data_IF_921163047813
#
_entry.id   IF_921163047813
#
_cell.length_a   1.000
_cell.length_b   1.000
_cell.length_c   1.000
_cell.angle_alpha   90.00
_cell.angle_beta   90.00
_cell.angle_gamma   90.00
#
_symmetry.space_group_name_H-M   'P 1'
#
loop_
_entity.id
_entity.type
_entity.pdbx_description
1 polymer ?
#
# COMPACT_ATOMS: atom_id res chain seq x y z
N UNK A 1 -21.97 4.44 -21.57
CA UNK A 1 -22.07 3.46 -20.70
C UNK A 1 -21.61 2.19 -21.36
N UNK A 2 -22.12 1.69 -22.27
CA UNK A 2 -21.56 0.26 -23.10
C UNK A 2 -20.58 0.35 -23.59
N UNK A 3 -19.73 1.14 -24.24
CA UNK A 3 -18.97 0.85 -24.79
C UNK A 3 -17.55 1.51 -24.02
N UNK A 4 -17.74 1.90 -22.59
CA UNK A 4 -17.08 1.94 -21.65
C UNK A 4 -16.58 1.27 -20.81
N UNK A 5 -18.16 0.49 -20.24
CA UNK A 5 -18.19 -1.12 -19.24
C UNK A 5 -17.25 -1.76 -20.55
N UNK A 6 -17.42 -2.10 -22.15
CA UNK A 6 -16.26 -2.88 -22.59
C UNK A 6 -14.93 -2.32 -22.68
N UNK A 7 -14.72 -1.41 -22.68
CA UNK A 7 -13.33 -0.98 -22.66
C UNK A 7 -12.84 -1.45 -21.57
N UNK A 8 -13.09 -1.40 -20.06
CA UNK A 8 -12.36 -1.42 -18.72
C UNK A 8 -12.38 -3.34 -18.69
N UNK A 9 -13.32 -4.08 -19.47
CA UNK A 9 -13.60 -5.17 -19.23
C UNK A 9 -12.44 -5.86 -20.20
N UNK A 10 -12.21 -5.09 -21.86
CA UNK A 10 -11.14 -5.09 -22.71
C UNK A 10 -9.68 -5.45 -21.90
N UNK A 11 -9.65 -3.97 -21.17
CA UNK A 11 -8.25 -3.92 -20.50
C UNK A 11 -7.91 -5.09 -19.15
N UNK A 12 -9.11 -5.62 -18.69
CA UNK A 12 -9.01 -6.39 -17.63
C UNK A 12 -8.71 -7.67 -18.61
N UNK A 13 -9.34 -8.27 -19.48
CA UNK A 13 -8.93 -9.19 -20.29
C UNK A 13 -7.74 -9.24 -20.78
N UNK A 14 -6.95 -8.09 -21.45
CA UNK A 14 -5.75 -8.28 -22.03
C UNK A 14 -4.80 -8.38 -20.39
N UNK A 15 -5.06 -8.08 -19.80
CA UNK A 15 -4.14 -8.23 -18.59
C UNK A 15 -3.91 -9.37 -17.89
N UNK A 16 -5.58 -9.91 -18.18
CA UNK A 16 -5.56 -11.38 -16.96
C UNK A 16 -4.49 -12.64 -18.11
N UNK A 17 -4.97 -12.20 -19.59
CA UNK A 17 -4.62 -13.26 -20.21
C UNK A 17 -2.77 -13.08 -20.73
N UNK A 18 -1.88 -12.11 -20.23
CA UNK A 18 -0.78 -11.74 -20.45
C UNK A 18 -0.76 -10.93 -21.83
N UNK A 19 -1.73 -10.70 -22.34
CA UNK A 19 -1.94 -9.44 -23.63
C UNK A 19 -1.57 -8.25 -23.65
N UNK A 20 -0.97 -7.90 -22.20
CA UNK A 20 -0.44 -6.45 -21.61
C UNK A 20 0.85 -7.13 -20.96
N UNK A 21 2.13 -5.92 -21.07
CA UNK A 21 3.15 -6.61 -20.00
C UNK A 21 2.79 -5.42 -19.07
N UNK A 22 1.94 -6.16 -17.95
CA UNK A 22 2.48 -5.78 -16.70
C UNK A 22 3.69 -5.20 -16.04
N UNK A 23 3.86 -3.96 -14.98
CA UNK A 23 4.85 -3.57 -15.25
C UNK A 23 6.12 -4.79 -14.01
N UNK A 24 7.03 -4.56 -14.52
CA UNK A 24 8.10 -5.31 -13.56
C UNK A 24 8.81 -4.58 -12.18
N UNK A 25 9.32 -5.23 -10.98
CA UNK A 25 9.91 -4.99 -9.90
C UNK A 25 11.12 -4.22 -10.37
N UNK A 26 11.51 -2.83 -10.41
CA UNK A 26 12.88 -2.48 -9.94
C UNK A 26 13.54 -3.05 -9.58
N UNK A 27 14.85 -3.06 -10.61
CA UNK A 27 16.20 -3.58 -10.15
C UNK A 27 16.41 -4.24 -8.38
N UNK A 28 16.28 -2.86 -7.83
CA UNK A 28 16.39 -2.70 -6.33
C UNK A 28 15.68 -3.30 -5.38
N UNK A 29 14.19 -3.73 -5.64
CA UNK A 29 13.58 -4.68 -4.86
C UNK A 29 14.28 -6.35 -5.44
N UNK A 30 14.60 -6.20 -6.32
CA UNK A 30 14.66 -7.77 -6.70
C UNK A 30 16.04 -8.10 -5.81
N UNK A 31 17.36 -7.10 -6.14
CA UNK A 31 18.25 -7.51 -5.26
C UNK A 31 18.29 -7.59 -4.02
N UNK A 32 17.72 -6.57 -3.38
CA UNK A 32 17.06 -6.63 -1.85
C UNK A 32 16.64 -8.05 -1.81
N UNK A 33 15.65 -8.28 -2.44
CA UNK A 33 14.90 -9.81 -1.77
C UNK A 33 16.04 -11.12 -2.18
N UNK A 34 16.83 -11.38 -3.31
CA UNK A 34 18.23 -12.00 -3.00
C UNK A 34 18.96 -11.68 -2.49
N UNK A 35 19.54 -10.55 -1.49
CA UNK A 35 20.15 -10.46 -0.67
C UNK A 35 19.81 -11.34 0.84
N UNK A 36 18.79 -10.34 1.22
CA UNK A 36 17.31 -11.02 2.01
C UNK A 36 17.33 -13.13 1.96
N UNK A 37 16.70 -13.35 1.08
CA UNK A 37 16.78 -14.79 1.23
C UNK A 37 17.39 -15.54 0.92
N UNK A 38 18.95 -15.13 1.61
CA UNK A 38 20.54 -15.87 1.67
C UNK A 38 20.39 -16.17 3.59
N UNK A 39 20.66 -17.16 4.10
CA UNK A 39 20.45 -17.54 5.18
C UNK A 39 21.76 -16.98 6.29
N UNK A 40 23.00 -16.54 5.84
CA UNK A 40 23.73 -15.48 6.13
C UNK A 40 23.67 -14.04 5.85
N UNK A 41 22.88 -13.38 5.10
CA UNK A 41 23.09 -11.94 5.19
C UNK A 41 23.46 -11.21 6.25
N UNK A 42 24.09 -10.11 5.96
CA UNK A 42 24.54 -9.11 6.65
C UNK A 42 24.31 -7.71 6.33
N UNK A 43 23.75 -6.80 7.55
CA UNK A 43 23.56 -5.06 7.14
C UNK A 43 24.05 -5.03 5.90
N UNK A 44 25.76 -5.18 6.09
CA UNK A 44 26.63 -4.69 5.00
C UNK A 44 26.31 -4.97 3.53
N UNK A 45 25.55 -6.02 3.68
CA UNK A 45 25.10 -6.81 2.64
C UNK A 45 24.07 -6.17 1.68
N UNK A 46 23.12 -6.14 2.82
CA UNK A 46 21.88 -5.16 2.84
C UNK A 46 22.23 -3.50 2.23
N UNK A 47 23.28 -2.90 3.05
CA UNK A 47 23.14 -1.19 2.91
C UNK A 47 24.37 -1.01 1.26
N UNK A 48 24.92 -2.31 0.80
CA UNK A 48 25.78 -1.81 -0.32
C UNK A 48 24.83 -2.23 -1.48
N UNK A 49 23.07 -3.27 -1.19
CA UNK A 49 22.43 -3.37 -2.41
C UNK A 49 21.56 -1.84 -2.62
N UNK A 50 21.36 -1.43 -1.35
CA UNK A 50 20.66 0.05 -1.36
C UNK A 50 21.14 1.04 -1.73
N UNK A 51 22.54 1.32 -1.49
CA UNK A 51 23.63 2.15 -1.96
C UNK A 51 23.41 1.94 -3.04
N UNK A 52 23.19 1.20 -4.25
CA UNK A 52 23.33 0.89 -5.95
C UNK A 52 22.27 2.43 -6.24
N UNK A 53 21.09 2.36 -5.67
CA UNK A 53 20.53 3.68 -5.74
C UNK A 53 20.71 4.76 -5.35
N UNK A 54 20.49 6.49 -5.36
CA UNK A 54 20.97 7.27 -4.74
C UNK A 54 19.45 7.91 -4.35
N UNK A 55 18.47 7.53 -4.86
CA UNK A 55 16.83 7.88 -4.71
C UNK A 55 16.44 6.99 -3.75
N UNK A 56 16.62 5.70 -3.56
CA UNK A 56 16.33 5.09 -2.51
C UNK A 56 17.27 5.40 -1.20
N UNK A 57 18.64 5.15 -1.30
CA UNK A 57 19.26 5.30 -0.18
C UNK A 57 18.86 6.87 0.37
N UNK A 58 18.30 7.92 -0.59
CA UNK A 58 18.20 9.48 0.07
C UNK A 58 17.00 9.00 0.98
N UNK A 59 15.83 7.83 0.12
CA UNK A 59 14.41 8.06 0.68
C UNK A 59 14.51 7.55 1.80
N UNK A 60 15.14 5.93 2.01
CA UNK A 60 15.30 5.50 3.54
C UNK A 60 16.44 5.94 4.30
N UNK A 61 17.21 7.24 4.33
CA UNK A 61 17.64 7.95 5.35
C UNK A 61 16.61 9.06 5.63
N UNK A 62 16.16 9.51 4.93
CA UNK A 62 14.76 10.51 5.53
C UNK A 62 13.84 9.92 6.11
N UNK A 63 13.37 8.67 6.11
CA UNK A 63 12.54 7.79 6.48
C UNK A 63 13.03 7.91 7.93
N UNK A 64 14.18 6.90 8.49
CA UNK A 64 15.37 6.73 9.37
C UNK A 64 15.22 7.99 10.17
N UNK A 65 15.30 8.91 9.50
CA UNK A 65 15.28 10.44 10.64
C UNK A 65 13.85 11.07 10.92
N UNK A 66 13.25 10.61 10.38
CA UNK A 66 11.62 11.15 10.58
C UNK A 66 11.44 10.80 12.11
N UNK A 67 10.25 11.38 11.86
CA UNK A 67 9.69 11.40 13.72
C UNK A 67 8.67 9.62 13.91
N UNK A 68 8.93 9.32 12.66
CA UNK A 68 8.40 8.16 12.88
C UNK A 68 9.33 7.14 13.37
N UNK A 69 10.71 7.03 13.25
CA UNK A 69 11.52 6.23 13.62
C UNK A 69 12.57 6.80 14.51
N UNK A 70 12.39 7.94 15.21
CA UNK A 70 13.32 8.80 15.84
C UNK A 70 13.72 8.20 17.07
N UNK A 71 14.78 7.89 17.36
CA UNK A 71 15.68 7.71 18.22
C UNK A 71 16.54 8.95 18.74
N UNK A 72 17.48 8.74 20.04
CA UNK A 72 18.49 9.83 20.14
C UNK A 72 19.18 9.82 19.45
N UNK A 73 19.96 9.03 18.26
CA UNK A 73 20.80 9.45 17.13
C UNK A 73 19.95 9.34 15.68
N UNK A 74 20.65 9.91 15.23
CA UNK A 74 20.21 10.03 13.83
C UNK A 74 21.15 9.37 13.05
N UNK A 75 20.72 8.84 12.22
CA UNK A 75 21.07 7.73 10.88
C UNK A 75 21.69 8.24 10.16
N UNK A 76 23.28 8.86 10.20
CA UNK A 76 24.36 9.09 9.24
C UNK A 76 24.49 8.48 7.41
N UNK A 77 24.25 7.44 8.04
CA UNK A 77 24.54 6.11 6.14
C UNK A 77 23.47 5.25 6.72
N UNK A 78 23.09 3.91 5.56
CA UNK A 78 22.38 3.16 5.50
C UNK A 78 22.63 1.74 6.40
N UNK A 79 24.09 1.84 7.11
CA UNK A 79 24.06 0.97 7.82
C UNK A 79 23.37 1.09 9.01
N UNK A 80 23.28 2.61 9.64
CA UNK A 80 22.78 2.93 11.00
C UNK A 80 21.74 3.42 10.58
N UNK A 81 20.38 3.65 9.58
CA UNK A 81 19.54 3.68 9.43
C UNK A 81 18.74 2.01 9.53
N UNK A 82 19.38 0.70 8.55
CA UNK A 82 19.11 -0.33 9.15
C UNK A 82 19.40 -0.56 10.19
N UNK A 83 20.00 -0.28 11.29
CA UNK A 83 20.06 -0.49 12.43
C UNK A 83 19.67 0.05 13.25
N UNK A 84 18.65 1.01 13.34
CA UNK A 84 17.70 1.71 13.54
C UNK A 84 16.36 1.26 13.40
N UNK A 85 15.88 0.75 11.99
CA UNK A 85 14.38 0.26 11.75
C UNK A 85 14.53 -0.91 11.39
N UNK A 86 15.84 -1.88 12.00
CA UNK A 86 15.70 -3.42 11.32
C UNK A 86 15.41 -3.71 9.95
N UNK A 87 16.14 -4.70 9.52
CA UNK A 87 16.01 -5.42 8.03
C UNK A 87 14.50 -5.55 7.33
N UNK A 88 13.45 -5.88 7.83
CA UNK A 88 12.29 -6.53 7.77
C UNK A 88 11.57 -5.09 7.41
N UNK A 89 11.91 -3.69 7.96
CA UNK A 89 11.45 -2.65 8.08
C UNK A 89 12.07 -2.11 7.02
N UNK A 90 12.83 -2.31 6.66
CA UNK A 90 13.83 -1.41 5.13
C UNK A 90 13.24 -2.40 3.95
N UNK A 91 13.61 -3.38 4.02
CA UNK A 91 13.03 -4.60 3.24
C UNK A 91 11.43 -3.80 2.72
N UNK A 92 10.61 -3.70 3.71
CA UNK A 92 9.26 -3.25 3.51
C UNK A 92 9.09 -1.58 2.50
N UNK A 93 10.17 -1.14 3.51
CA UNK A 93 10.09 0.48 2.81
C UNK A 93 10.52 0.26 1.66
N UNK A 94 11.95 -0.46 1.10
CA UNK A 94 12.79 -0.05 -0.26
C UNK A 94 11.41 -0.77 -1.32
N UNK A 95 10.43 -1.39 -0.77
CA UNK A 95 9.45 -2.20 -1.82
C UNK A 95 8.49 -0.43 -2.03
N UNK A 96 8.02 -0.15 -1.19
CA UNK A 96 6.98 0.73 -1.19
C UNK A 96 7.77 1.62 -2.28
N UNK A 97 9.38 2.25 -1.87
CA UNK A 97 10.08 3.10 -3.00
C UNK A 97 9.81 2.19 -4.46
N UNK A 98 9.90 1.01 -4.40
CA UNK A 98 10.04 0.53 -5.67
C UNK A 98 8.85 0.52 -6.52
N UNK A 99 7.77 0.15 -5.44
CA UNK A 99 6.47 0.18 -6.61
C UNK A 99 5.53 1.84 -6.90
N UNK A 100 6.55 2.60 -6.31
CA UNK A 100 6.08 4.00 -6.73
C UNK A 100 6.92 4.52 -7.73
N UNK A 101 8.20 3.93 -7.86
CA UNK A 101 9.12 3.95 -9.08
C UNK A 101 8.32 3.89 -10.40
N UNK A 102 7.37 2.59 -10.29
CA UNK A 102 6.65 1.49 -11.60
C UNK A 102 5.89 3.35 -11.58
N UNK A 103 5.39 3.82 -11.39
CA UNK A 103 4.18 4.72 -11.79
C UNK A 103 4.80 6.05 -12.76
N UNK A 104 5.09 5.61 -13.77
CA UNK A 104 5.35 6.53 -15.22
C UNK A 104 3.81 6.95 -16.19
N UNK A 105 3.73 7.92 -16.25
CA UNK A 105 2.86 8.55 -17.67
C UNK A 105 3.50 9.80 -18.07
N UNK A 106 3.55 10.53 -18.91
CA UNK A 106 3.40 11.50 -19.92
C UNK A 106 2.24 12.57 -19.93
N UNK A 107 0.81 12.02 -19.75
CA UNK A 107 -0.45 12.43 -19.71
C UNK A 107 -0.93 13.28 -18.23
N UNK A 108 -0.95 14.23 -18.05
CA UNK A 108 -0.82 15.11 -16.76
C UNK A 108 -2.60 14.83 -16.28
N UNK A 109 -3.57 14.27 -17.24
CA UNK A 109 -4.70 13.59 -16.93
C UNK A 109 -4.82 12.13 -15.99
N UNK A 110 -4.24 11.42 -16.65
CA UNK A 110 -3.67 10.06 -15.98
C UNK A 110 -2.50 10.56 -14.56
N UNK A 111 -1.83 10.96 -14.64
CA UNK A 111 -1.05 10.84 -13.75
C UNK A 111 -1.50 11.83 -12.48
N UNK A 112 -2.56 13.09 -12.89
CA UNK A 112 -3.63 13.69 -11.65
C UNK A 112 -4.19 12.22 -10.85
N UNK A 113 -4.62 11.41 -11.63
CA UNK A 113 -5.66 10.29 -10.83
C UNK A 113 -4.24 9.12 -10.30
N UNK A 114 -3.36 8.80 -10.70
CA UNK A 114 -2.47 7.91 -10.25
C UNK A 114 -1.97 8.64 -8.92
N UNK A 115 -1.45 10.41 -9.00
CA UNK A 115 -0.98 10.39 -7.72
C UNK A 115 -2.38 10.22 -6.83
N UNK A 116 -3.50 11.20 -6.78
CA UNK A 116 -4.44 10.89 -6.27
C UNK A 116 -4.93 9.41 -5.31
N UNK A 117 -5.17 8.16 -6.45
CA UNK A 117 -4.55 6.99 -5.75
C UNK A 117 -3.94 6.54 -5.18
N UNK A 118 -2.46 6.98 -5.28
CA UNK A 118 -1.15 7.01 -4.86
C UNK A 118 -1.55 7.66 -3.20
N UNK A 119 -1.83 9.13 -3.44
CA UNK A 119 -2.37 9.91 -1.74
C UNK A 119 -3.13 9.36 -1.15
N UNK A 120 -3.94 8.61 -1.42
CA UNK A 120 -5.25 7.92 -0.81
C UNK A 120 -4.53 6.71 -0.29
N UNK A 121 -3.71 5.76 -1.20
CA UNK A 121 -3.25 4.44 -0.49
C UNK A 121 -2.09 4.38 0.24
N UNK A 122 -1.39 5.70 0.37
CA UNK A 122 -0.51 6.11 1.37
C UNK A 122 -1.20 6.68 2.88
N UNK A 123 -2.20 7.26 2.43
CA UNK A 123 -2.93 7.61 3.60
C UNK A 123 -3.77 6.57 4.82
N UNK A 124 -4.21 5.79 3.85
CA UNK A 124 -4.42 4.11 4.29
C UNK A 124 -3.36 3.28 4.64
N UNK A 125 -2.01 3.41 4.22
CA UNK A 125 -1.09 2.61 4.90
C UNK A 125 -0.50 3.42 5.97
N UNK A 126 -0.71 4.70 6.39
CA UNK A 126 0.03 5.03 7.78
C UNK A 126 -1.30 5.25 8.59
N UNK A 127 -2.78 5.03 8.53
CA UNK A 127 -3.50 4.51 9.47
C UNK A 127 -3.46 3.29 9.78
N UNK A 128 -2.89 2.17 8.40
CA UNK A 128 -2.90 0.69 9.27
C UNK A 128 -1.70 0.70 9.67
N UNK A 129 -0.26 1.25 9.75
CA UNK A 129 0.48 1.13 10.42
C UNK A 129 0.21 1.74 11.56
N UNK A 130 -0.71 2.74 11.90
CA UNK A 130 -0.92 3.49 13.50
C UNK A 130 -1.97 2.39 14.13
N UNK A 131 -2.85 1.60 13.86
CA UNK A 131 -3.40 0.57 14.18
C UNK A 131 -2.84 0.09 14.35
N UNK A 132 -1.65 -0.82 13.45
CA UNK A 132 -0.53 -2.13 13.90
C UNK A 132 0.12 -1.67 15.27
N UNK A 133 0.73 -0.26 15.21
CA UNK A 133 1.40 -0.14 16.42
C UNK A 133 0.55 -0.04 17.68
N UNK A 134 -0.68 -0.68 17.60
CA UNK A 134 -1.52 -0.73 19.13
C UNK A 134 -1.99 -2.33 19.21
N UNK A 135 -1.67 -2.98 17.90
CA UNK A 135 -2.50 -4.36 17.77
C UNK A 135 -1.48 -5.20 18.10
N UNK A 136 -1.63 -6.26 19.16
CA UNK A 136 -0.64 -6.99 19.23
C UNK A 136 -0.12 -8.02 18.04
N UNK A 137 1.11 -8.76 18.04
CA UNK A 137 1.21 -9.47 16.78
C UNK A 137 1.43 -8.76 15.48
N UNK A 138 0.62 -7.88 15.42
CA UNK A 138 0.85 -6.93 13.76
C UNK A 138 2.44 -6.04 13.60
N UNK A 139 2.75 -6.92 12.73
CA UNK A 139 4.53 -5.72 12.22
C UNK A 139 3.65 -4.49 11.58
N UNK A 140 4.19 -3.14 12.04
CA UNK A 140 3.04 -1.76 11.36
C UNK A 140 3.85 -1.84 10.28
N UNK A 141 5.20 -1.76 9.69
CA UNK A 141 5.59 -1.69 8.84
C UNK A 141 5.16 -2.53 7.36
N UNK A 142 4.70 -4.42 8.04
CA UNK A 142 4.06 -5.01 7.73
C UNK A 142 2.63 -4.07 7.28
N UNK A 143 2.18 -3.56 8.06
CA UNK A 143 0.66 -3.22 7.73
C UNK A 143 0.90 -1.94 6.79
N UNK A 144 2.02 -0.77 6.90
CA UNK A 144 2.21 0.04 5.67
C UNK A 144 1.82 -0.27 4.32
N UNK A 145 3.48 -1.38 4.24
CA UNK A 145 3.13 -2.14 2.97
C UNK A 145 1.86 -2.43 2.50
N UNK A 146 1.34 -2.90 3.66
CA UNK A 146 -0.25 -3.50 3.07
C UNK A 146 -0.87 -2.60 2.41
N UNK A 147 -1.54 -2.07 3.73
CA UNK A 147 -1.93 -0.68 3.32
C UNK A 147 -2.07 0.17 1.98
N UNK A 148 -0.53 0.15 1.39
CA UNK A 148 0.05 0.79 0.16
C UNK A 148 -0.57 0.04 -1.11
N UNK A 149 -0.34 -1.29 -0.34
CA UNK A 149 -0.28 -2.48 -1.70
C UNK A 149 -1.81 -2.67 -2.18
N UNK A 150 -2.79 -2.51 -1.57
CA UNK A 150 -4.21 -3.28 -1.33
C UNK A 150 -4.85 -2.68 -2.14
N UNK A 151 -4.34 -1.42 -3.12
CA UNK A 151 -5.17 -1.57 -4.23
C UNK A 151 -4.16 -0.92 -5.63
N UNK A 152 -3.39 -1.89 -5.69
CA UNK A 152 -1.99 -1.50 -6.66
C UNK A 152 -2.82 -2.35 -8.09
N UNK A 153 -3.82 -2.84 -7.93
CA UNK A 153 -4.14 -3.07 -9.18
C UNK A 153 -5.17 -2.08 -9.91
N UNK A 154 -5.13 -1.30 -9.67
CA UNK A 154 -5.67 0.00 -10.43
C UNK A 154 -4.40 0.22 -11.03
N UNK A 155 -3.10 0.33 -10.63
CA UNK A 155 -2.06 1.09 -11.58
C UNK A 155 -2.36 1.14 -13.15
N UNK A 156 -1.96 -0.63 -13.27
CA UNK A 156 -1.84 -1.15 -14.75
C UNK A 156 -3.26 -0.50 -15.31
N UNK A 157 -4.43 -0.66 -14.56
CA UNK A 157 -5.94 -0.18 -15.35
C UNK A 157 -5.99 1.08 -15.81
N UNK A 158 -5.31 1.91 -14.97
CA UNK A 158 -5.28 3.50 -15.13
C UNK A 158 -3.90 4.01 -16.19
N UNK A 159 -3.12 2.74 -16.32
CA UNK A 159 -1.83 3.22 -17.36
C UNK A 159 -2.48 2.43 -18.77
N UNK A 160 -3.32 1.93 -18.90
CA UNK A 160 -3.76 1.52 -19.72
C UNK A 160 -4.96 2.08 -20.52
N UNK A 161 -5.76 2.42 -19.15
CA UNK A 161 -6.66 3.65 -19.81
C UNK A 161 -5.81 4.85 -20.46
N UNK A 162 -4.68 4.82 -19.74
CA UNK A 162 -3.97 6.24 -20.83
C UNK A 162 -3.66 5.72 -22.34
N UNK A 163 -2.71 4.59 -22.42
CA UNK A 163 -3.01 4.30 -24.14
C UNK A 163 -3.98 4.46 -24.87
N UNK A 164 -4.95 4.53 -24.37
CA UNK A 164 -6.35 3.50 -25.19
C UNK A 164 -7.02 4.86 -25.88
N UNK A 165 -6.36 6.24 -25.96
CA UNK A 165 -6.37 7.34 -26.88
C UNK A 165 -7.73 7.58 -27.49
N UNK A 166 -8.91 6.47 -27.05
CA UNK A 166 -9.98 6.42 -27.70
C UNK A 166 -11.23 7.00 -27.29
N UNK A 167 -11.23 7.09 -25.58
CA UNK A 167 -12.15 7.52 -25.17
C UNK A 167 -11.70 7.85 -23.78
N UNK A 168 -12.42 9.31 -23.53
CA UNK A 168 -12.60 9.76 -22.18
C UNK A 168 -13.70 10.03 -20.71
N UNK A 169 -13.12 8.81 -20.57
CA UNK A 169 -14.37 8.35 -19.27
C UNK A 169 -13.96 9.67 -18.55
N UNK A 170 -15.62 9.27 -17.67
CA UNK A 170 -15.59 10.11 -16.47
C UNK A 170 -14.93 9.94 -15.48
N UNK A 171 -14.80 10.58 -14.08
CA UNK A 171 -14.25 10.11 -12.91
C UNK A 171 -15.28 8.47 -12.43
N UNK A 172 -16.76 9.36 -12.42
CA UNK A 172 -17.45 8.19 -11.66
C UNK A 172 -17.24 6.65 -12.83
N UNK A 173 -17.38 7.03 -13.68
CA UNK A 173 -16.93 5.59 -14.71
C UNK A 173 -15.42 5.05 -14.24
N UNK A 174 -14.94 5.78 -14.29
CA UNK A 174 -12.87 5.39 -13.78
C UNK A 174 -13.40 4.60 -12.24
N UNK A 175 -14.33 5.07 -11.32
CA UNK A 175 -14.63 4.68 -10.45
C UNK A 175 -15.31 3.51 -10.11
N UNK A 176 -16.13 3.35 -10.96
CA UNK A 176 -16.96 2.12 -10.94
C UNK A 176 -16.28 0.83 -11.71
N UNK A 177 -15.28 1.28 -12.55
CA UNK A 177 -14.23 0.21 -13.26
C UNK A 177 -13.33 -0.39 -12.47
N UNK A 178 -12.62 0.81 -11.09
CA UNK A 178 -11.79 0.19 -10.45
C UNK A 178 -11.88 -0.38 -9.14
N UNK A 179 -13.92 0.00 -8.64
CA UNK A 179 -13.97 -0.86 -7.65
C UNK A 179 -13.97 -2.84 -8.16
N UNK A 180 -14.92 -2.92 -9.51
CA UNK A 180 -14.74 -3.49 -10.47
C UNK A 180 -13.61 -4.90 -10.67
N UNK A 181 -12.83 -4.79 -11.11
CA UNK A 181 -11.41 -4.87 -11.53
C UNK A 181 -10.01 -4.69 -10.72
N UNK A 182 -9.80 -3.71 -9.99
CA UNK A 182 -8.71 -3.28 -9.26
C UNK A 182 -8.11 -5.01 -8.39
N UNK A 183 -8.95 -5.17 -7.77
CA UNK A 183 -8.93 -6.49 -6.88
C UNK A 183 -8.22 -7.60 -7.77
N UNK A 184 -8.49 -7.90 -8.99
CA UNK A 184 -8.88 -8.81 -9.21
C UNK A 184 -7.39 -8.86 -10.52
N UNK A 185 -7.14 -7.60 -10.88
CA UNK A 185 -5.95 -7.19 -11.39
C UNK A 185 -4.63 -6.87 -10.30
N UNK A 186 -4.56 -6.87 -9.02
CA UNK A 186 -3.98 -6.41 -8.07
C UNK A 186 -3.78 -7.86 -7.47
N UNK A 187 -4.23 -8.89 -7.55
CA UNK A 187 -3.55 -10.42 -7.38
C UNK A 187 -2.91 -10.83 -8.52
N UNK A 188 -3.40 -10.73 -9.70
CA UNK A 188 -2.48 -11.15 -10.41
C UNK A 188 -1.20 -10.41 -10.72
N UNK A 189 -1.12 -9.66 -10.03
CA UNK A 189 -0.01 -8.56 -10.01
C UNK A 189 0.77 -9.34 -8.57
N UNK A 190 0.24 -9.20 -7.84
CA UNK A 190 0.82 -9.75 -6.75
C UNK A 190 1.78 -11.14 -7.07
N UNK A 191 0.90 -11.92 -7.72
CA UNK A 191 1.65 -12.80 -7.84
C UNK A 191 2.79 -13.15 -8.98
N UNK A 192 2.72 -12.15 -9.94
CA UNK A 192 4.04 -12.04 -10.91
C UNK A 192 4.91 -11.15 -9.68
N UNK A 193 4.78 -10.71 -9.06
CA UNK A 193 5.80 -10.17 -8.13
C UNK A 193 6.49 -10.88 -6.93
N UNK A 194 5.70 -11.70 -6.91
CA UNK A 194 5.62 -13.31 -5.82
C UNK A 194 5.91 -12.54 -4.51
N UNK A 195 4.66 -11.91 -4.13
CA UNK A 195 4.23 -11.11 -3.18
C UNK A 195 3.83 -12.43 -1.89
N UNK A 196 4.39 -11.51 -0.33
CA UNK A 196 3.79 -13.13 0.77
C UNK A 196 2.30 -13.18 0.45
N UNK A 197 2.11 -14.68 1.07
CA UNK A 197 0.54 -15.04 0.82
C UNK A 197 -0.36 -14.08 1.80
N UNK A 198 0.27 -13.52 2.42
CA UNK A 198 -0.63 -12.78 3.39
C UNK A 198 -0.84 -11.34 3.03
N UNK A 199 0.14 -10.86 2.27
CA UNK A 199 -0.43 -9.71 1.46
C UNK A 199 -1.12 -9.77 -0.18
N UNK A 200 -0.74 -10.92 -0.84
CA UNK A 200 -1.84 -11.49 -1.69
C UNK A 200 -3.54 -11.87 -0.85
N UNK A 201 -3.21 -12.06 0.47
CA UNK A 201 -4.93 -12.00 0.98
C UNK A 201 -5.16 -10.76 1.13
N UNK A 202 -4.38 -9.91 1.51
CA UNK A 202 -4.82 -8.39 2.02
C UNK A 202 -5.47 -8.04 0.70
N UNK A 203 -4.86 -8.16 -0.59
CA UNK A 203 -5.04 -7.11 -1.80
C UNK A 203 -6.43 -8.05 -2.19
N UNK A 204 -6.49 -9.43 -2.12
CA UNK A 204 -7.82 -10.31 -2.35
C UNK A 204 -8.96 -9.55 -1.68
N UNK A 205 -8.98 -9.43 -0.03
CA UNK A 205 -10.04 -8.85 0.39
C UNK A 205 -9.86 -7.32 0.91
N UNK A 206 -9.26 -6.65 0.36
CA UNK A 206 -9.45 -5.24 0.46
C UNK A 206 -10.66 -4.56 0.30
N UNK A 207 -11.25 -3.94 1.55
CA UNK A 207 -12.68 -3.54 0.99
C UNK A 207 -13.91 -4.24 1.43
N UNK A 208 -13.21 -5.59 2.12
CA UNK A 208 -14.40 -6.96 2.34
C UNK A 208 -14.30 -6.43 3.60
N UNK A 209 -15.46 -6.09 3.90
CA UNK A 209 -15.58 -6.12 5.77
C UNK A 209 -15.71 -7.35 6.20
N UNK A 210 -16.57 -8.08 5.48
CA UNK A 210 -17.38 -9.75 6.17
C UNK A 210 -16.03 -10.82 6.13
N UNK A 211 -15.22 -10.25 5.93
CA UNK A 211 -14.12 -11.43 5.57
C UNK A 211 -13.36 -11.31 7.09
N UNK A 212 -13.33 -13.38 7.47
CA UNK A 212 -13.34 -13.53 8.67
C UNK A 212 -12.52 -14.71 8.79
N UNK A 213 -10.66 -14.29 8.96
CA UNK A 213 -9.72 -15.15 9.17
C UNK A 213 -9.53 -15.54 10.18
N UNK A 214 -10.04 -15.26 11.31
CA UNK A 214 -10.57 -16.59 12.28
C UNK A 214 -10.62 -15.29 13.39
N UNK A 215 -10.54 -15.98 15.16
CA UNK A 215 -11.18 -14.88 16.31
C UNK A 215 -9.92 -13.64 16.79
N UNK A 216 -8.34 -14.08 16.06
CA UNK A 216 -7.20 -12.89 16.26
C UNK A 216 -7.72 -12.01 15.06
N UNK A 217 -7.02 -10.99 15.32
CA UNK A 217 -6.83 -9.78 14.34
C UNK A 217 -5.58 -9.96 13.63
N UNK A 218 -5.87 -9.95 12.18
CA UNK A 218 -4.78 -10.11 11.16
C UNK A 218 -4.74 -8.79 10.44
N UNK A 219 -4.01 -8.93 9.41
CA UNK A 219 -3.01 -7.74 8.64
C UNK A 219 -4.47 -7.26 7.84
N UNK A 220 -5.74 -8.38 7.34
CA UNK A 220 -6.88 -8.22 6.65
C UNK A 220 -7.33 -6.89 7.05
N UNK A 221 -7.95 -7.88 8.24
CA UNK A 221 -9.05 -6.97 9.28
C UNK A 221 -8.20 -5.26 9.43
N UNK A 222 -6.37 -5.08 10.00
CA UNK A 222 -5.96 -3.74 10.08
C UNK A 222 -6.24 -2.96 9.40
N UNK A 223 -6.44 -3.28 7.63
CA UNK A 223 -5.85 -2.70 6.67
C UNK A 223 -7.44 -2.34 6.03
N UNK A 224 -8.22 -3.06 6.55
CA UNK A 224 -10.02 -2.77 6.14
C UNK A 224 -10.23 -1.91 7.42
N UNK A 225 -10.02 -1.82 8.34
CA UNK A 225 -9.91 -0.80 9.34
C UNK A 225 -9.87 0.46 8.95
N UNK A 226 -8.40 0.64 8.16
CA UNK A 226 -7.68 1.92 8.09
C UNK A 226 -8.63 2.37 6.80
N UNK A 227 -8.85 1.27 5.62
CA UNK A 227 -9.69 1.75 4.86
C UNK A 227 -11.16 2.43 4.89
N UNK A 228 -11.54 1.84 6.24
CA UNK A 228 -13.12 2.72 7.06
C UNK A 228 -12.45 4.35 7.82
N UNK A 229 -11.73 3.73 8.22
CA UNK A 229 -11.10 5.22 8.94
C UNK A 229 -10.76 6.43 7.81
N UNK A 230 -10.19 5.82 7.21
CA UNK A 230 -9.59 6.79 5.90
C UNK A 230 -10.95 7.38 5.12
N UNK A 231 -11.56 7.38 4.99
CA UNK A 231 -12.77 7.78 4.95
C UNK A 231 -13.79 8.70 5.53
N UNK A 232 -13.33 8.96 7.08
CA UNK A 232 -13.69 9.66 8.03
C UNK A 232 -13.52 11.08 7.51
N UNK A 233 -15.00 12.45 7.90
CA UNK A 233 -14.92 13.44 7.12
C UNK A 233 -15.26 13.65 5.97
N UNK A 234 -15.39 12.49 5.07
CA UNK A 234 -16.42 12.16 3.27
C UNK A 234 -17.52 12.13 3.69
N UNK A 235 -18.31 12.62 3.09
CA UNK A 235 -19.56 12.78 2.29
C UNK A 235 -20.25 11.40 2.35
N UNK A 236 -19.45 10.62 2.30
CA UNK A 236 -19.61 9.38 1.12
C UNK A 236 -19.87 7.95 2.40
N UNK A 237 -19.67 8.28 3.32
CA UNK A 237 -18.80 7.12 3.92
C UNK A 237 -20.59 6.11 4.82
N UNK A 238 -20.61 4.87 4.32
CA UNK A 238 -21.87 4.61 4.84
C UNK A 238 -21.59 3.41 5.90
N UNK A 239 -20.86 3.66 7.01
CA UNK A 239 -20.82 2.88 8.56
C UNK A 239 -21.51 1.36 8.23
N UNK A 240 -20.60 0.70 8.16
CA UNK A 240 -21.26 -1.22 8.31
C UNK A 240 -21.59 -0.76 9.82
N UNK A 241 -22.50 -1.92 10.12
CA UNK A 241 -22.97 -2.38 11.55
C UNK A 241 -21.57 -2.96 11.87
N UNK A 242 -21.48 -2.61 13.46
CA UNK A 242 -20.72 -3.24 13.77
C UNK A 242 -20.70 -5.15 14.20
N UNK A 243 -21.81 -5.41 14.28
CA UNK A 243 -22.19 -7.08 14.43
C UNK A 243 -21.72 -8.07 13.18
N UNK A 244 -22.38 -6.81 11.45
CA UNK A 244 -21.82 -7.17 10.58
C UNK A 244 -20.51 -7.55 9.81
N UNK A 245 -19.74 -6.77 10.54
CA UNK A 245 -18.06 -6.72 10.60
C UNK A 245 -16.74 -7.27 11.40
N UNK A 246 -16.53 -8.35 11.18
CA UNK A 246 -15.73 -9.16 12.02
C UNK A 246 -14.31 -8.14 12.42
N UNK A 247 -13.91 -7.75 11.05
CA UNK A 247 -12.62 -7.09 11.85
C UNK A 247 -12.91 -5.94 12.42
N UNK A 248 -14.37 -5.68 12.63
CA UNK A 248 -14.73 -4.23 13.61
C UNK A 248 -15.01 -4.90 14.87
N UNK A 249 -15.48 -6.47 15.06
CA UNK A 249 -15.44 -6.96 16.52
C UNK A 249 -13.97 -7.58 16.85
N UNK A 250 -13.68 -7.89 16.05
CA UNK A 250 -12.03 -8.64 17.00
C UNK A 250 -11.08 -7.03 17.28
N UNK A 251 -11.21 -6.14 16.52
CA UNK A 251 -10.20 -5.00 16.91
C UNK A 251 -10.91 -4.71 18.05
N UNK A 252 -11.56 -5.08 19.53
CA UNK A 252 -12.90 -4.71 20.42
C UNK A 252 -13.06 -5.81 21.11
N UNK A 253 -12.31 -5.91 22.25
CA UNK A 253 -12.57 -5.96 23.36
C UNK A 253 -13.71 -5.00 24.13
N UNK A 254 -14.09 -3.88 23.07
CA UNK A 254 -14.68 -2.67 23.84
C UNK A 254 -15.45 -1.97 22.61
N UNK A 255 -15.40 -2.22 21.66
CA UNK A 255 -15.77 -1.44 20.23
C UNK A 255 -15.30 -0.11 19.69
N UNK A 256 -15.06 0.22 18.58
CA UNK A 256 -14.23 1.08 17.59
C UNK A 256 -15.29 2.30 18.08
N UNK A 257 -14.59 3.12 19.46
CA UNK A 257 -15.80 4.06 20.10
C UNK A 257 -15.10 5.27 19.28
N UNK A 258 -15.77 6.25 18.86
CA UNK A 258 -15.25 7.46 18.61
C UNK A 258 -14.15 8.09 18.96
N UNK A 259 -14.16 7.86 20.42
CA UNK A 259 -12.37 8.19 21.19
C UNK A 259 -11.74 7.88 20.49
N UNK A 260 -11.35 6.66 20.79
CA UNK A 260 -10.39 5.35 20.39
C UNK A 260 -10.13 5.99 19.00
N UNK A 261 -10.69 5.83 17.99
CA UNK A 261 -11.28 6.46 16.19
C UNK A 261 -10.37 7.59 16.03
N UNK A 262 -10.72 8.82 16.93
CA UNK A 262 -10.01 9.85 17.03
C UNK A 262 -8.38 10.32 17.17
N UNK A 263 -8.58 9.27 18.55
CA UNK A 263 -6.71 9.40 19.21
C UNK A 263 -6.12 8.47 17.99
N UNK A 264 -6.56 7.60 17.34
CA UNK A 264 -5.58 6.77 16.19
C UNK A 264 -5.78 7.81 15.02
N UNK A 265 -6.76 8.60 14.84
CA UNK A 265 -6.66 9.48 13.76
C UNK A 265 -5.53 10.57 13.95
N UNK A 266 -5.56 11.28 15.41
CA UNK A 266 -4.60 12.30 15.85
C UNK A 266 -3.23 11.42 15.77
N UNK A 267 -2.73 10.11 16.18
CA UNK A 267 -1.70 9.76 15.92
C UNK A 267 -1.29 9.80 14.58
N UNK A 268 -2.12 9.06 14.15
CA UNK A 268 -1.73 8.74 12.85
C UNK A 268 -1.70 10.12 12.02
N UNK A 269 -2.26 10.65 12.21
CA UNK A 269 -2.06 12.74 11.19
C UNK A 269 -0.54 13.08 11.67
N UNK A 270 0.40 12.83 12.51
CA UNK A 270 1.45 12.87 12.91
C UNK A 270 2.51 12.17 11.92
N UNK A 271 2.23 11.03 12.31
CA UNK A 271 2.72 9.66 11.16
C UNK A 271 1.99 10.06 9.33
N UNK A 272 0.98 10.18 9.44
CA UNK A 272 0.20 10.72 7.85
C UNK A 272 1.35 11.45 7.26
N UNK A 273 1.25 12.94 8.39
CA UNK A 273 2.23 14.02 7.53
C UNK A 273 3.23 13.76 7.13
N UNK A 274 4.04 12.96 8.01
CA UNK A 274 5.74 12.17 7.55
C UNK A 274 5.59 12.01 6.49
N UNK A 275 4.70 10.23 6.54
CA UNK A 275 4.45 9.53 5.51
C UNK A 275 3.83 10.08 4.05
N UNK A 276 3.18 11.11 4.50
CA UNK A 276 2.69 12.02 3.12
C UNK A 276 3.93 12.42 2.45
N UNK A 277 4.94 13.19 3.42
CA UNK A 277 5.72 13.83 2.56
C UNK A 277 7.15 12.93 2.08
N UNK A 278 6.86 11.88 2.77
CA UNK A 278 8.24 10.69 2.63
C UNK A 278 7.33 9.81 0.95
N UNK A 279 6.15 9.58 0.64
CA UNK A 279 5.37 8.82 0.27
C UNK A 279 4.70 9.41 -1.22
N UNK A 280 4.56 11.15 -0.65
CA UNK A 280 3.48 12.02 -1.98
C UNK A 280 4.95 13.49 -1.94
N UNK A 281 5.29 13.94 -2.99
CA UNK A 281 5.89 14.85 -2.68
C UNK A 281 5.61 15.91 -2.31
#
# INVERSE_FOLDING_TARGET
>A
MKAISGLFTKIYQDIINDRVSLPHLPDIAIKLRKALSNDNYSIDIIARVIQTDVSASAYLLNIANSALYKTHTSASDIQSAIRIMGTSSVRNLINVYAFRSIIVTEKATTKKYLNAHWQRSAYQAAIAHAIAKKTKNIDPDKALLAGLLQGVGALPILMKLDESNRINPTEQEIEIALDAYSTKVGIVLAKKWQLSEELQLVIKNSKNLFYDGGEEIDLVDVVNIAGLLSQIGSHKIQWPRLEDSPCLRKFCDGGLTLAISMELLKEAQADISEIKKILGR
#
